data_IF_275351033909
#
_entry.id   IF_275351033909
#
_cell.length_a   1.000
_cell.length_b   1.000
_cell.length_c   1.000
_cell.angle_alpha   90.00
_cell.angle_beta   90.00
_cell.angle_gamma   90.00
#
_symmetry.space_group_name_H-M   'P 1'
#
loop_
_entity.id
_entity.type
_entity.pdbx_description
1 polymer ?
#
# COMPACT_ATOMS: atom_id res chain seq x y z
N UNK A 1 31.26 -155.33 -3.31
CA UNK A 1 31.15 -153.65 -2.95
C UNK A 1 31.25 -153.25 -4.17
N UNK A 2 30.71 -153.88 -5.44
CA UNK A 2 30.49 -152.42 -6.60
C UNK A 2 29.32 -152.93 -7.60
N UNK A 3 28.20 -153.53 -6.40
CA UNK A 3 26.99 -153.81 -7.10
C UNK A 3 25.68 -152.67 -6.68
N UNK A 4 26.03 -152.04 -5.51
CA UNK A 4 25.47 -151.52 -4.64
C UNK A 4 25.25 -149.89 -5.45
N UNK A 5 26.82 -149.75 -5.98
CA UNK A 5 26.64 -148.23 -6.40
C UNK A 5 26.48 -147.33 -7.66
N UNK A 6 26.13 -149.06 -8.37
CA UNK A 6 25.60 -148.53 -10.14
C UNK A 6 23.43 -148.32 -10.04
N UNK A 7 23.43 -149.35 -8.51
CA UNK A 7 21.71 -149.32 -8.54
C UNK A 7 21.46 -147.65 -8.28
N UNK A 8 22.00 -147.19 -7.10
CA UNK A 8 21.95 -145.98 -6.46
C UNK A 8 22.16 -144.61 -7.67
N UNK A 9 23.21 -145.29 -8.67
CA UNK A 9 23.48 -144.00 -9.70
C UNK A 9 22.57 -144.06 -10.93
N UNK A 10 21.81 -145.50 -10.83
CA UNK A 10 20.37 -145.79 -11.82
C UNK A 10 19.58 -144.24 -11.59
N UNK A 11 18.79 -145.00 -9.92
CA UNK A 11 17.76 -143.95 -9.16
C UNK A 11 18.34 -142.33 -9.73
N UNK A 12 19.21 -141.95 -9.27
CA UNK A 12 19.43 -140.45 -9.46
C UNK A 12 19.43 -139.75 -10.51
N UNK A 13 19.46 -140.79 -11.32
CA UNK A 13 19.49 -140.53 -13.16
C UNK A 13 18.12 -140.45 -13.74
N UNK A 14 16.98 -141.50 -13.17
CA UNK A 14 15.84 -141.37 -13.12
C UNK A 14 15.16 -140.59 -12.70
N UNK A 15 15.59 -139.97 -11.26
CA UNK A 15 15.12 -138.68 -10.43
C UNK A 15 15.16 -136.60 -11.40
N UNK A 16 16.90 -137.17 -11.85
CA UNK A 16 17.03 -136.15 -12.50
C UNK A 16 15.69 -136.12 -13.88
N UNK A 17 15.47 -137.12 -14.68
CA UNK A 17 15.24 -137.18 -16.00
C UNK A 17 13.75 -137.37 -15.65
N UNK A 18 12.95 -137.17 -14.58
CA UNK A 18 11.70 -136.88 -14.41
C UNK A 18 11.72 -135.71 -13.76
N UNK A 19 12.36 -135.36 -13.22
CA UNK A 19 12.68 -133.44 -12.64
C UNK A 19 12.94 -132.56 -14.08
N UNK A 20 13.65 -133.34 -14.57
CA UNK A 20 14.12 -132.39 -16.14
C UNK A 20 12.36 -132.23 -16.83
N UNK A 21 11.95 -133.44 -17.03
CA UNK A 21 10.45 -133.52 -17.70
C UNK A 21 9.45 -132.43 -17.10
N UNK A 22 9.66 -132.71 -16.04
CA UNK A 22 8.88 -131.91 -14.82
C UNK A 22 9.03 -130.42 -15.44
N UNK A 23 10.10 -130.31 -15.44
CA UNK A 23 10.05 -128.49 -16.08
C UNK A 23 9.97 -128.23 -17.14
N UNK A 24 10.45 -129.37 -18.54
CA UNK A 24 9.54 -129.37 -19.85
C UNK A 24 8.24 -129.32 -20.49
N UNK A 25 7.68 -130.16 -19.48
CA UNK A 25 6.24 -129.87 -19.57
C UNK A 25 5.40 -129.35 -18.64
N UNK A 26 5.60 -128.37 -17.72
CA UNK A 26 5.18 -127.52 -17.49
C UNK A 26 4.83 -126.28 -18.46
N UNK A 27 3.69 -126.24 -18.67
CA UNK A 27 3.80 -124.52 -19.70
C UNK A 27 3.76 -123.82 -19.36
N UNK A 28 5.05 -123.14 -19.95
CA UNK A 28 4.70 -121.70 -19.87
C UNK A 28 3.52 -120.78 -20.08
N UNK A 29 3.16 -120.52 -19.04
CA UNK A 29 1.39 -119.35 -19.05
C UNK A 29 2.07 -117.74 -18.59
N UNK A 30 2.94 -117.56 -19.95
CA UNK A 30 3.01 -116.48 -19.55
C UNK A 30 1.79 -115.72 -20.60
N UNK A 31 0.50 -115.68 -20.51
CA UNK A 31 -0.69 -115.19 -21.07
C UNK A 31 -0.61 -113.61 -20.51
N UNK A 32 0.55 -113.05 -20.86
CA UNK A 32 0.06 -111.86 -20.86
C UNK A 32 -1.45 -111.37 -21.78
N UNK A 33 -2.23 -110.83 -21.42
CA UNK A 33 -3.58 -110.53 -21.58
C UNK A 33 -3.41 -108.99 -22.43
N UNK A 34 -3.92 -109.19 -23.82
CA UNK A 34 -2.78 -108.05 -24.45
C UNK A 34 -4.23 -106.74 -24.01
N UNK A 35 -4.82 -106.84 -23.37
CA UNK A 35 -5.95 -106.03 -22.92
C UNK A 35 -5.46 -104.98 -22.10
N UNK A 36 -4.66 -105.71 -20.89
CA UNK A 36 -3.56 -104.85 -20.20
C UNK A 36 -2.78 -103.96 -21.13
N UNK A 37 -2.06 -104.49 -21.75
CA UNK A 37 -1.08 -103.96 -22.64
C UNK A 37 -1.60 -102.50 -23.34
N UNK A 38 -2.58 -103.04 -23.70
CA UNK A 38 -3.69 -101.30 -24.35
C UNK A 38 -4.37 -100.66 -23.54
N UNK A 39 -4.61 -100.81 -22.23
CA UNK A 39 -4.65 -100.24 -20.90
C UNK A 39 -3.53 -99.34 -20.51
N UNK A 40 -2.39 -99.77 -20.53
CA UNK A 40 -1.56 -99.37 -19.81
C UNK A 40 -0.77 -98.23 -20.98
N UNK A 41 -1.10 -98.17 -22.45
CA UNK A 41 -0.46 -97.43 -23.34
C UNK A 41 -1.77 -96.47 -23.11
N UNK A 42 -2.52 -96.33 -23.14
CA UNK A 42 -3.52 -95.48 -23.09
C UNK A 42 -3.11 -94.42 -22.04
N UNK A 43 -3.09 -94.89 -20.58
CA UNK A 43 -2.95 -94.60 -19.36
C UNK A 43 -1.76 -93.63 -19.66
N UNK A 44 -0.34 -94.20 -20.14
CA UNK A 44 0.84 -93.66 -20.31
C UNK A 44 0.77 -92.79 -21.72
N UNK A 45 -0.18 -92.37 -22.85
CA UNK A 45 -0.29 -91.53 -23.17
C UNK A 45 -1.06 -90.16 -22.13
N UNK A 46 -1.97 -90.44 -21.09
CA UNK A 46 -2.79 -89.49 -20.73
C UNK A 46 -2.24 -89.33 -19.65
N UNK A 47 -1.07 -90.04 -18.67
CA UNK A 47 -0.46 -89.16 -18.01
C UNK A 47 0.62 -87.86 -18.61
N UNK A 48 0.90 -88.56 -19.92
CA UNK A 48 1.96 -87.39 -20.65
C UNK A 48 1.14 -86.42 -21.35
N UNK A 49 0.57 -86.45 -21.44
CA UNK A 49 -0.53 -85.55 -21.88
C UNK A 49 -1.23 -84.42 -20.80
N UNK A 50 -1.77 -85.17 -19.68
CA UNK A 50 -1.91 -84.49 -18.23
C UNK A 50 -0.87 -83.57 -17.64
N UNK A 51 0.52 -84.28 -17.72
CA UNK A 51 1.60 -83.62 -17.75
C UNK A 51 2.34 -82.68 -18.41
N UNK A 52 2.54 -82.79 -19.27
CA UNK A 52 2.25 -81.39 -20.57
C UNK A 52 1.23 -80.26 -20.40
N UNK A 53 -0.11 -80.35 -20.06
CA UNK A 53 -1.23 -79.65 -19.63
C UNK A 53 -0.85 -78.92 -18.03
N UNK A 54 -0.38 -79.79 -17.20
CA UNK A 54 0.02 -79.13 -16.18
C UNK A 54 1.38 -78.61 -16.39
N UNK A 55 2.43 -78.70 -16.77
CA UNK A 55 3.38 -77.74 -17.30
C UNK A 55 3.30 -76.61 -17.55
N UNK A 56 2.09 -76.40 -18.71
CA UNK A 56 1.73 -75.49 -19.39
C UNK A 56 1.28 -74.46 -18.33
N UNK A 57 -0.01 -74.92 -17.56
CA UNK A 57 -0.42 -74.31 -16.93
C UNK A 57 0.91 -73.61 -15.71
N UNK A 58 1.72 -74.22 -15.28
CA UNK A 58 2.76 -73.57 -14.51
C UNK A 58 3.10 -72.58 -15.11
N UNK A 59 3.44 -72.86 -16.69
CA UNK A 59 4.30 -72.06 -17.29
C UNK A 59 3.23 -70.46 -17.39
N UNK A 60 1.78 -70.60 -17.60
CA UNK A 60 1.12 -69.80 -17.57
C UNK A 60 0.79 -69.24 -16.31
N UNK A 61 0.49 -69.75 -14.89
CA UNK A 61 0.48 -69.13 -13.49
C UNK A 61 2.36 -68.08 -13.54
N UNK A 62 3.08 -69.02 -13.55
CA UNK A 62 4.57 -67.81 -13.15
C UNK A 62 4.53 -66.89 -14.19
N UNK A 63 4.46 -66.99 -15.45
CA UNK A 63 4.03 -65.94 -16.12
C UNK A 63 3.68 -64.80 -15.54
N UNK A 64 1.99 -65.17 -15.22
CA UNK A 64 0.80 -64.12 -14.51
C UNK A 64 1.66 -63.46 -13.42
N UNK A 65 2.56 -64.52 -12.44
CA UNK A 65 2.76 -64.01 -11.45
C UNK A 65 4.09 -62.64 -11.09
N UNK A 66 4.88 -62.92 -12.45
CA UNK A 66 5.75 -62.14 -13.01
C UNK A 66 4.80 -60.78 -13.81
N UNK A 67 4.26 -61.05 -14.41
CA UNK A 67 3.28 -59.36 -14.89
C UNK A 67 2.51 -58.86 -13.58
N UNK A 68 2.15 -59.87 -12.53
CA UNK A 68 1.71 -58.75 -11.34
C UNK A 68 2.70 -58.12 -10.40
N UNK A 69 4.00 -59.12 -10.26
CA UNK A 69 4.62 -58.58 -9.78
C UNK A 69 5.10 -56.78 -9.90
N UNK A 70 5.49 -56.98 -12.07
CA UNK A 70 6.25 -55.74 -12.36
C UNK A 70 5.25 -54.76 -12.39
N UNK A 71 3.42 -55.54 -12.13
CA UNK A 71 2.54 -54.15 -12.14
C UNK A 71 2.37 -53.47 -10.93
N UNK A 72 2.57 -54.04 -9.30
CA UNK A 72 3.01 -53.70 -8.38
C UNK A 72 4.10 -52.44 -8.26
N UNK A 73 5.29 -52.77 -8.82
CA UNK A 73 6.28 -52.67 -8.97
C UNK A 73 5.96 -51.16 -9.50
N UNK A 74 5.30 -50.98 -10.91
CA UNK A 74 4.82 -49.72 -11.38
C UNK A 74 3.87 -49.33 -10.37
N UNK A 75 2.89 -49.78 -9.70
CA UNK A 75 2.15 -49.27 -9.09
C UNK A 75 2.75 -48.17 -7.80
N UNK A 76 3.52 -48.92 -7.31
CA UNK A 76 4.38 -48.13 -5.96
C UNK A 76 4.88 -47.16 -6.16
N UNK A 77 5.88 -47.14 -7.63
CA UNK A 77 6.71 -46.15 -8.12
C UNK A 77 5.06 -44.83 -8.49
N UNK A 78 4.02 -45.28 -9.34
CA UNK A 78 2.94 -43.90 -9.89
C UNK A 78 2.76 -43.43 -7.97
N UNK A 79 2.35 -44.05 -7.27
CA UNK A 79 1.89 -43.81 -5.84
C UNK A 79 2.95 -42.72 -5.49
N UNK A 80 4.33 -42.92 -5.37
CA UNK A 80 5.25 -41.94 -5.02
C UNK A 80 5.54 -40.83 -6.15
N UNK A 81 5.36 -41.18 -7.46
CA UNK A 81 5.16 -39.99 -8.29
C UNK A 81 3.94 -38.77 -8.07
N UNK A 82 3.03 -39.71 -7.77
CA UNK A 82 1.71 -39.19 -7.91
C UNK A 82 1.53 -37.87 -6.20
N UNK A 83 2.29 -38.36 -5.39
CA UNK A 83 2.57 -37.69 -3.79
C UNK A 83 3.32 -36.64 -3.95
N UNK A 84 4.34 -36.94 -4.73
CA UNK A 84 5.55 -35.96 -5.55
C UNK A 84 4.56 -34.52 -6.12
N UNK A 85 3.62 -35.03 -7.08
CA UNK A 85 2.70 -33.96 -7.94
C UNK A 85 2.06 -33.49 -7.14
N UNK A 86 1.56 -33.83 -6.03
CA UNK A 86 0.33 -33.45 -4.75
C UNK A 86 1.05 -32.36 -4.32
N UNK A 87 2.06 -32.81 -3.67
CA UNK A 87 3.61 -31.85 -3.01
C UNK A 87 3.51 -30.57 -4.03
N UNK A 88 3.72 -30.81 -5.13
CA UNK A 88 4.47 -29.23 -5.73
C UNK A 88 3.22 -28.39 -6.19
N UNK A 89 2.24 -29.31 -6.61
CA UNK A 89 0.55 -28.67 -6.73
C UNK A 89 0.27 -27.81 -5.16
N UNK A 90 0.16 -28.32 -4.29
CA UNK A 90 0.51 -27.61 -3.01
C UNK A 90 1.01 -26.17 -2.75
N UNK A 91 2.47 -26.48 -3.16
CA UNK A 91 3.48 -25.28 -3.27
C UNK A 91 3.10 -24.57 -3.99
N UNK A 92 2.83 -24.40 -5.04
CA UNK A 92 2.37 -23.80 -6.47
C UNK A 92 1.45 -23.15 -5.64
N UNK A 93 0.17 -23.22 -5.45
CA UNK A 93 -0.77 -23.11 -4.85
C UNK A 93 -0.82 -22.01 -3.68
N UNK A 94 0.20 -22.47 -2.68
CA UNK A 94 0.21 -21.21 -1.82
C UNK A 94 1.28 -20.00 -2.04
N UNK A 95 1.84 -20.38 -3.30
CA UNK A 95 2.75 -19.44 -3.64
C UNK A 95 1.88 -18.33 -4.87
N UNK A 96 0.94 -18.75 -4.92
CA UNK A 96 0.39 -17.77 -6.16
C UNK A 96 -0.56 -16.97 -5.18
N UNK A 97 -0.91 -17.96 -4.42
CA UNK A 97 -2.01 -17.19 -3.40
C UNK A 97 -1.59 -15.94 -2.52
N UNK A 98 -0.46 -16.53 -2.31
CA UNK A 98 0.59 -15.08 -1.47
C UNK A 98 0.91 -14.00 -2.76
N UNK A 99 1.10 -14.43 -3.80
CA UNK A 99 1.77 -13.30 -5.11
C UNK A 99 0.51 -12.98 -5.04
N UNK A 100 -1.13 -12.97 -5.56
CA UNK A 100 -1.83 -12.60 -5.65
C UNK A 100 -2.12 -11.48 -4.43
N UNK A 101 -2.33 -11.76 -3.20
CA UNK A 101 -2.27 -10.83 -1.95
C UNK A 101 -0.95 -10.01 -1.72
N UNK A 102 0.30 -9.87 -2.34
CA UNK A 102 1.24 -9.18 -2.45
C UNK A 102 0.83 -8.11 -3.22
N UNK A 103 0.29 -8.47 -4.50
CA UNK A 103 -0.13 -7.38 -5.69
C UNK A 103 -1.01 -6.49 -5.21
N UNK A 104 -1.97 -7.50 -4.44
CA UNK A 104 -3.06 -6.74 -4.16
C UNK A 104 -3.01 -5.61 -3.40
N UNK A 105 -2.15 -5.55 -2.60
CA UNK A 105 -1.24 -5.02 -1.10
C UNK A 105 -0.53 -3.88 -2.18
N UNK A 106 0.46 -3.89 -2.97
CA UNK A 106 1.17 -3.17 -3.76
C UNK A 106 0.29 -2.23 -4.72
N UNK A 107 -0.80 -2.89 -4.98
CA UNK A 107 -1.54 -1.87 -5.86
C UNK A 107 -2.43 -1.00 -4.89
N UNK A 108 -2.57 -1.16 -3.85
CA UNK A 108 -3.74 -0.46 -2.74
C UNK A 108 -2.63 0.59 -2.10
N UNK A 109 -1.11 0.28 -2.13
CA UNK A 109 -0.14 0.95 -1.66
C UNK A 109 -0.20 2.58 -2.23
N UNK A 110 -0.22 1.85 -3.82
CA UNK A 110 0.35 3.10 -5.18
C UNK A 110 -1.01 3.60 -5.15
N UNK A 111 -1.87 3.39 -5.13
CA UNK A 111 -3.45 4.16 -4.39
C UNK A 111 -3.59 5.26 -3.49
N UNK A 112 -3.09 4.69 -2.32
CA UNK A 112 -2.73 5.77 -1.53
C UNK A 112 -1.59 6.46 -1.62
N UNK A 113 -0.43 6.48 -1.84
CA UNK A 113 0.32 7.43 -2.34
C UNK A 113 -0.72 8.41 -3.39
N UNK A 114 -0.93 8.19 -4.29
CA UNK A 114 -1.70 8.70 -5.18
C UNK A 114 -2.57 10.03 -4.44
N UNK A 115 -3.62 9.44 -3.66
CA UNK A 115 -4.79 9.69 -2.78
C UNK A 115 -3.89 10.67 -1.99
N UNK A 116 -2.44 10.40 -1.10
CA UNK A 116 -1.83 11.18 -0.34
C UNK A 116 -1.47 12.85 -1.51
N UNK A 117 -0.67 12.50 -1.78
CA UNK A 117 -0.18 12.90 -3.10
C UNK A 117 -1.02 14.07 -3.53
N UNK A 118 -2.59 13.94 -4.27
CA UNK A 118 -3.41 14.38 -4.46
C UNK A 118 -3.91 15.70 -3.04
N UNK A 119 -4.33 14.98 -1.80
CA UNK A 119 -4.23 15.89 -0.94
C UNK A 119 -3.54 16.72 -0.56
N UNK A 120 -2.39 16.91 -0.25
CA UNK A 120 -1.39 17.81 -0.52
C UNK A 120 -1.69 18.91 -1.27
N UNK A 121 -2.10 18.67 -2.66
CA UNK A 121 -2.29 19.64 -3.50
C UNK A 121 -3.39 20.52 -3.38
N UNK A 122 -4.80 19.46 -3.05
CA UNK A 122 -5.87 20.32 -2.38
C UNK A 122 -5.83 20.99 -1.29
N UNK A 123 -4.80 20.64 -0.24
CA UNK A 123 -4.56 21.62 0.86
C UNK A 123 -3.66 22.87 0.46
N UNK A 124 -3.06 22.89 0.11
CA UNK A 124 -2.22 24.17 -0.89
C UNK A 124 -3.04 25.20 -1.78
N UNK A 125 -3.69 24.40 -2.31
CA UNK A 125 -4.97 25.45 -3.47
C UNK A 125 -5.84 25.67 -1.87
N UNK A 126 -6.53 24.92 -0.86
CA UNK A 126 -7.37 25.70 -0.01
C UNK A 126 -6.49 27.05 0.43
N UNK A 127 -5.31 26.61 1.04
CA UNK A 127 -4.60 27.83 2.00
C UNK A 127 -4.26 28.62 0.78
N UNK A 128 -4.31 28.74 0.01
CA UNK A 128 -4.03 29.51 -1.25
C UNK A 128 -5.66 30.44 -1.75
N UNK A 129 -6.44 29.73 -1.59
CA UNK A 129 -8.07 30.52 -1.67
C UNK A 129 -8.49 31.10 -0.54
N UNK A 130 -8.11 30.38 0.97
CA UNK A 130 -7.84 31.43 1.80
C UNK A 130 -7.42 32.50 1.88
N UNK A 131 -6.26 32.28 1.99
CA UNK A 131 -4.81 33.23 1.97
C UNK A 131 -5.71 34.96 0.63
N UNK A 132 -6.62 34.63 -0.40
CA UNK A 132 -6.80 35.23 -1.31
C UNK A 132 -8.32 36.01 -1.32
N UNK A 133 -9.45 34.90 -0.42
CA UNK A 133 -10.47 35.70 0.59
C UNK A 133 -10.22 36.72 1.62
N UNK A 134 -8.95 36.21 2.54
CA UNK A 134 -8.57 37.44 3.65
C UNK A 134 -8.52 38.70 2.55
N UNK A 135 -7.44 38.40 2.02
CA UNK A 135 -7.00 39.58 1.12
C UNK A 135 -8.08 41.09 0.56
N UNK A 136 -9.37 39.84 -0.13
CA UNK A 136 -10.79 40.28 -0.68
C UNK A 136 -11.32 41.17 0.93
N UNK A 137 -11.34 40.67 1.71
CA UNK A 137 -12.03 40.76 2.95
C UNK A 137 -11.43 41.87 3.54
N UNK A 138 -10.17 42.19 3.47
CA UNK A 138 -9.44 43.37 4.02
C UNK A 138 -9.64 44.19 2.97
N UNK A 139 -9.85 43.70 1.82
CA UNK A 139 -10.50 45.07 1.10
C UNK A 139 -11.12 46.22 1.05
N UNK A 140 -12.47 44.87 1.32
CA UNK A 140 -13.77 46.32 1.21
C UNK A 140 -13.98 46.43 2.67
N UNK A 141 -13.14 46.13 3.69
CA UNK A 141 -13.28 46.58 4.73
C UNK A 141 -12.01 48.18 4.68
N UNK A 142 -11.23 48.00 4.22
CA UNK A 142 -10.43 49.22 3.41
C UNK A 142 -11.35 50.59 2.98
N UNK A 143 -12.11 50.05 2.24
CA UNK A 143 -12.73 50.62 1.01
C UNK A 143 -13.80 51.34 2.17
N UNK A 144 -15.01 50.74 2.73
CA UNK A 144 -15.93 51.47 3.84
C UNK A 144 -14.84 52.65 4.42
N UNK A 145 -13.24 52.14 5.02
CA UNK A 145 -12.92 53.42 6.04
C UNK A 145 -12.49 54.29 5.39
N UNK A 146 -11.94 54.26 4.18
CA UNK A 146 -11.56 55.18 3.41
C UNK A 146 -13.31 56.05 2.36
N UNK A 147 -13.90 55.57 2.40
CA UNK A 147 -15.16 56.24 2.33
C UNK A 147 -15.74 57.14 3.79
N UNK A 148 -15.32 56.20 4.58
CA UNK A 148 -15.81 57.00 5.97
C UNK A 148 -14.35 58.58 6.40
N UNK A 149 -13.85 58.23 6.40
CA UNK A 149 -12.39 58.95 6.22
C UNK A 149 -12.67 60.23 5.60
N UNK A 150 -12.86 60.04 3.88
CA UNK A 150 -13.25 60.84 3.33
C UNK A 150 -14.68 61.90 3.85
N UNK A 151 -15.08 61.68 4.51
CA UNK A 151 -16.29 62.42 5.06
C UNK A 151 -16.02 63.31 6.26
N UNK A 152 -16.57 64.54 6.96
CA UNK A 152 -16.14 64.83 7.77
C UNK A 152 -16.67 64.36 8.88
N UNK A 153 -16.00 63.77 9.79
CA UNK A 153 -16.90 62.85 10.76
C UNK A 153 -17.02 63.89 12.42
N UNK A 154 -16.59 65.18 12.26
CA UNK A 154 -16.34 66.37 12.82
C UNK A 154 -15.41 65.60 14.49
N UNK A 155 -16.25 66.04 15.73
CA UNK A 155 -15.84 66.14 16.94
C UNK A 155 -16.61 65.22 17.79
N UNK A 156 -16.31 64.89 18.61
CA UNK A 156 -17.52 63.75 19.47
C UNK A 156 -16.36 64.46 20.72
N UNK A 157 -16.68 65.06 22.54
CA UNK A 157 -16.18 65.21 23.41
C UNK A 157 -15.06 66.43 23.26
N UNK A 158 -14.80 67.20 22.02
CA UNK A 158 -13.96 67.38 21.49
C UNK A 158 -12.45 66.46 20.73
N UNK A 159 -12.76 65.51 20.79
CA UNK A 159 -11.88 64.67 19.95
C UNK A 159 -11.64 64.27 18.81
N UNK A 160 -11.03 64.56 18.12
CA UNK A 160 -11.75 64.69 16.51
C UNK A 160 -11.70 63.03 16.25
N UNK A 161 -13.10 62.65 15.73
CA UNK A 161 -13.96 61.47 15.47
C UNK A 161 -12.49 60.55 14.54
N UNK A 162 -12.48 60.71 13.02
CA UNK A 162 -11.53 60.63 11.77
C UNK A 162 -10.48 59.95 12.64
N UNK A 163 -9.78 60.57 13.82
CA UNK A 163 -8.20 60.25 14.23
C UNK A 163 -8.50 58.53 14.64
N UNK A 164 -9.88 59.01 16.12
CA UNK A 164 -10.17 57.53 16.42
C UNK A 164 -10.79 56.58 15.84
N UNK A 165 -11.44 56.74 14.77
CA UNK A 165 -11.50 55.43 13.82
C UNK A 165 -10.46 54.88 12.85
N UNK A 166 -9.42 56.12 12.48
CA UNK A 166 -8.43 55.16 11.82
C UNK A 166 -7.73 54.58 12.71
N UNK A 167 -7.37 54.98 13.63
CA UNK A 167 -6.63 54.13 14.54
C UNK A 167 -7.34 52.75 15.28
N UNK A 168 -8.56 52.95 15.41
CA UNK A 168 -8.98 51.56 16.02
C UNK A 168 -9.03 50.80 14.58
N UNK A 169 -9.65 51.01 13.50
CA UNK A 169 -9.25 50.51 11.96
C UNK A 169 -8.01 49.45 12.37
N UNK A 170 -6.80 50.70 12.26
CA UNK A 170 -5.31 49.88 11.75
C UNK A 170 -5.13 48.89 13.18
N UNK A 171 -5.54 49.14 14.10
CA UNK A 171 -5.26 48.07 15.37
C UNK A 171 -6.01 46.72 15.06
N UNK A 172 -7.27 47.39 14.39
CA UNK A 172 -8.18 46.07 14.12
C UNK A 172 -7.50 45.26 13.36
N UNK A 173 -7.16 45.69 12.42
CA UNK A 173 -6.49 45.21 10.86
C UNK A 173 -5.08 44.70 11.32
N UNK A 174 -4.27 44.54 12.37
CA UNK A 174 -3.15 44.51 12.60
C UNK A 174 -2.27 45.17 11.63
N UNK A 175 -2.49 46.14 11.09
CA UNK A 175 -1.70 46.94 9.78
C UNK A 175 -0.76 47.42 10.30
N UNK A 176 -0.28 47.81 11.31
CA UNK A 176 1.30 48.06 11.70
C UNK A 176 1.99 46.70 11.75
N UNK A 177 1.85 45.69 11.81
CA UNK A 177 2.50 44.13 11.83
C UNK A 177 3.27 43.48 10.61
N UNK A 178 2.15 44.08 9.44
CA UNK A 178 2.07 43.41 7.73
C UNK A 178 2.98 44.68 7.30
N UNK A 179 4.60 43.53 6.39
CA UNK A 179 5.13 44.33 5.82
C UNK A 179 4.88 45.31 4.94
N UNK A 180 3.83 45.07 4.09
CA UNK A 180 2.86 45.96 2.89
C UNK A 180 1.46 46.22 3.38
N UNK A 181 0.81 47.39 4.09
CA UNK A 181 -0.02 47.86 3.94
C UNK A 181 -0.87 49.38 3.23
N UNK A 182 -1.14 49.24 2.09
CA UNK A 182 -1.69 50.09 1.24
C UNK A 182 -2.53 51.04 1.93
N UNK A 183 -3.33 50.27 3.30
CA UNK A 183 -4.32 51.48 3.96
C UNK A 183 -3.24 52.96 4.70
N UNK A 184 -1.79 52.45 4.82
CA UNK A 184 -1.25 53.88 4.94
C UNK A 184 -1.38 55.32 3.90
N UNK A 185 -0.97 54.76 2.53
CA UNK A 185 -0.63 55.40 1.68
C UNK A 185 -1.92 56.14 1.43
N UNK A 186 -3.38 55.27 1.64
CA UNK A 186 -4.60 55.80 1.30
C UNK A 186 -4.65 56.82 2.44
N UNK A 187 -4.92 56.93 3.55
CA UNK A 187 -4.68 57.60 4.64
C UNK A 187 -4.24 58.80 3.91
N UNK A 188 -2.97 58.99 4.08
CA UNK A 188 -2.00 59.93 3.51
C UNK A 188 -2.18 60.92 2.44
N UNK A 189 -2.92 60.16 1.53
CA UNK A 189 -3.61 60.58 0.17
C UNK A 189 -4.78 61.07 0.28
N UNK A 190 -5.97 61.03 1.43
CA UNK A 190 -7.24 61.51 2.07
C UNK A 190 -6.79 62.58 2.59
N UNK A 191 -5.80 62.69 3.27
CA UNK A 191 -5.46 63.91 4.52
C UNK A 191 -4.95 64.83 2.96
N UNK A 192 -4.05 64.48 2.19
CA UNK A 192 -3.63 65.68 1.35
C UNK A 192 -4.53 66.01 0.41
N UNK A 193 -5.57 65.44 0.08
CA UNK A 193 -6.06 65.82 -1.32
C UNK A 193 -6.99 66.72 -0.41
N UNK A 194 -7.49 66.49 0.64
CA UNK A 194 -8.36 67.45 1.52
C UNK A 194 -7.88 68.48 1.54
N UNK A 195 -6.16 68.90 1.64
CA UNK A 195 -5.91 69.80 1.93
C UNK A 195 -5.31 70.78 0.68
N UNK A 196 -4.88 69.97 -0.42
CA UNK A 196 -5.06 70.60 -1.76
C UNK A 196 -5.97 71.19 -2.05
N UNK A 197 -7.27 71.07 -1.67
CA UNK A 197 -8.62 71.87 -2.18
C UNK A 197 -8.44 72.45 -1.54
N UNK A 198 -7.96 73.16 -0.54
CA UNK A 198 -7.94 74.38 0.69
C UNK A 198 -7.19 75.63 0.39
N UNK A 199 -5.64 75.06 -0.93
CA UNK A 199 -4.54 76.09 -1.26
C UNK A 199 -5.17 76.57 -2.40
N UNK A 200 -6.38 76.40 -3.09
CA UNK A 200 -7.35 76.96 -3.99
C UNK A 200 -8.14 78.32 -3.97
N UNK A 201 -7.35 79.68 -4.12
CA UNK A 201 -7.78 80.74 -4.26
C UNK A 201 -8.98 81.68 -2.92
N UNK A 202 -9.67 81.11 -1.94
CA UNK A 202 -10.55 81.40 -1.37
C UNK A 202 -10.00 80.78 -0.06
N UNK A 203 -9.64 82.21 0.53
CA UNK A 203 -9.58 81.93 2.33
C UNK A 203 -10.08 81.99 3.23
N UNK A 204 -11.92 82.01 3.08
CA UNK A 204 -12.32 82.69 4.01
C UNK A 204 -12.81 81.30 4.72
N UNK A 205 -13.36 80.09 3.97
CA UNK A 205 -13.79 78.74 4.37
C UNK A 205 -13.46 77.55 4.66
N UNK A 206 -11.78 77.76 4.42
CA UNK A 206 -10.83 77.00 4.18
C UNK A 206 -10.29 76.41 5.75
N UNK A 207 -10.05 77.52 6.35
CA UNK A 207 -9.54 77.07 8.07
C UNK A 207 -10.72 76.45 8.75
N UNK A 208 -11.28 75.64 8.69
CA UNK A 208 -12.01 74.75 9.32
C UNK A 208 -11.88 73.83 9.22
N UNK A 209 -11.65 73.82 7.87
CA UNK A 209 -11.24 72.24 7.33
C UNK A 209 -9.62 71.59 7.39
N UNK A 210 -9.12 72.85 7.19
CA UNK A 210 -7.45 72.74 7.57
C UNK A 210 -7.72 72.70 9.09
N UNK A 211 -7.73 72.77 10.21
CA UNK A 211 -8.17 73.21 11.80
C UNK A 211 -8.81 71.58 11.88
N UNK A 212 -9.79 71.09 10.91
CA UNK A 212 -10.34 69.73 11.22
C UNK A 212 -8.81 68.62 10.78
N UNK A 213 -8.48 68.86 9.62
CA UNK A 213 -7.58 68.06 9.65
C UNK A 213 -6.40 67.96 10.31
N UNK A 214 -5.63 69.17 10.24
CA UNK A 214 -4.68 69.31 11.55
C UNK A 214 -4.65 68.49 13.00
N UNK A 215 -5.90 68.85 13.54
CA UNK A 215 -6.53 68.05 15.05
C UNK A 215 -6.47 66.90 14.68
N UNK A 216 -7.25 66.10 13.60
CA UNK A 216 -7.28 64.84 13.30
C UNK A 216 -5.66 63.93 13.26
N UNK A 217 -4.90 64.78 12.38
CA UNK A 217 -3.78 64.29 11.84
C UNK A 217 -2.35 64.48 13.38
N UNK A 218 -2.73 65.69 14.40
CA UNK A 218 -2.10 65.79 15.17
C UNK A 218 -2.63 64.58 16.69
N UNK A 219 -3.70 63.79 16.71
CA UNK A 219 -4.45 63.23 17.26
C UNK A 219 -4.20 61.71 16.81
N UNK A 220 -4.23 61.49 15.77
CA UNK A 220 -3.24 60.17 15.16
C UNK A 220 -1.71 59.89 15.60
N UNK A 221 -1.18 60.88 15.11
CA UNK A 221 0.68 61.06 15.89
C UNK A 221 0.55 60.60 17.37
N UNK A 222 -0.54 61.25 18.26
CA UNK A 222 -0.05 61.47 19.76
C UNK A 222 -0.53 59.69 19.94
N UNK A 223 -1.75 59.33 19.28
CA UNK A 223 -1.83 57.67 19.71
C UNK A 223 -1.12 56.91 19.36
N UNK A 224 -0.49 57.45 17.92
CA UNK A 224 0.49 56.28 16.83
C UNK A 224 1.90 56.22 18.32
N UNK A 225 1.96 57.53 18.34
CA UNK A 225 3.30 57.40 19.52
C UNK A 225 3.09 56.99 20.90
N UNK A 226 1.70 56.70 21.51
CA UNK A 226 1.78 55.71 22.56
C UNK A 226 1.45 54.48 22.26
N UNK A 227 1.18 53.79 21.53
CA UNK A 227 1.08 52.35 20.89
C UNK A 227 3.00 52.49 20.85
N UNK A 228 3.44 52.88 20.13
CA UNK A 228 4.60 53.05 20.26
C UNK A 228 5.85 52.39 21.78
N UNK A 229 5.23 53.61 22.63
CA UNK A 229 5.90 53.79 23.80
C UNK A 229 5.58 52.19 24.57
N UNK A 230 3.96 51.97 24.39
CA UNK A 230 3.70 51.10 25.22
C UNK A 230 4.25 49.61 24.75
N UNK A 231 3.93 49.87 23.48
CA UNK A 231 5.38 48.67 22.96
C UNK A 231 6.65 48.64 23.06
N UNK A 232 7.09 49.27 23.16
CA UNK A 232 8.91 49.29 23.50
C UNK A 232 8.56 48.86 25.00
N UNK A 233 8.12 48.77 26.35
CA UNK A 233 7.44 48.36 27.26
C UNK A 233 7.19 46.76 27.75
N UNK A 234 6.86 46.19 26.37
CA UNK A 234 6.82 44.79 26.49
C UNK A 234 7.92 43.96 25.81
N UNK A 235 8.90 43.79 27.23
CA UNK A 235 10.15 42.90 27.00
C UNK A 235 9.54 41.60 25.42
N UNK A 236 10.99 41.35 25.04
CA UNK A 236 11.90 40.19 24.92
C UNK A 236 11.42 38.85 23.79
N UNK A 237 10.08 39.17 23.63
CA UNK A 237 9.80 37.86 22.37
C UNK A 237 9.32 38.46 21.25
N UNK A 238 9.54 37.93 19.82
CA UNK A 238 9.02 37.88 18.34
C UNK A 238 9.81 39.04 18.16
N UNK A 239 11.19 39.00 16.95
CA UNK A 239 11.61 39.59 16.72
C UNK A 239 11.76 40.03 15.24
N UNK A 240 10.58 39.32 14.85
CA UNK A 240 10.04 39.40 13.46
C UNK A 240 9.01 40.94 12.83
N UNK A 241 7.56 40.60 13.95
CA UNK A 241 6.83 41.42 13.95
C UNK A 241 7.52 42.70 14.51
N UNK A 242 7.93 42.83 15.27
CA UNK A 242 7.84 44.15 15.90
C UNK A 242 8.67 44.86 14.90
N UNK A 243 9.76 44.41 13.66
CA UNK A 243 10.61 45.28 12.97
C UNK A 243 9.78 46.13 11.91
N UNK A 244 8.58 45.63 11.55
CA UNK A 244 8.05 45.97 10.70
C UNK A 244 6.78 47.04 11.31
N UNK A 245 6.23 46.60 12.72
CA UNK A 245 5.65 47.72 13.44
C UNK A 245 6.26 48.87 13.68
N UNK A 246 7.68 48.53 13.95
CA UNK A 246 8.55 49.87 13.79
C UNK A 246 8.71 51.22 12.88
N UNK A 247 8.95 49.93 11.79
CA UNK A 247 8.90 50.59 10.53
C UNK A 247 7.58 51.49 10.12
N UNK A 248 6.46 50.89 9.98
CA UNK A 248 5.21 51.34 9.40
C UNK A 248 4.75 52.66 10.25
N UNK A 249 4.95 52.54 11.99
CA UNK A 249 4.84 53.66 12.65
C UNK A 249 5.62 55.15 12.46
N UNK A 250 6.51 54.79 12.31
CA UNK A 250 8.05 55.83 12.21
C UNK A 250 7.60 56.29 10.59
N UNK A 251 7.44 55.62 9.93
CA UNK A 251 7.11 56.04 8.49
C UNK A 251 6.29 57.24 8.60
N UNK A 252 4.50 56.68 9.07
CA UNK A 252 3.38 57.08 9.27
C UNK A 252 4.00 58.85 10.63
N UNK A 253 4.70 58.38 11.20
CA UNK A 253 5.19 59.89 12.09
C UNK A 253 5.93 60.67 11.29
N UNK A 254 6.96 60.41 10.81
CA UNK A 254 7.80 61.18 9.67
C UNK A 254 6.90 62.11 8.69
N UNK A 255 5.77 61.10 8.46
CA UNK A 255 5.18 61.83 7.30
C UNK A 255 4.04 62.86 7.90
N UNK A 256 3.77 62.35 8.86
CA UNK A 256 2.14 63.33 9.60
C UNK A 256 3.35 64.53 9.99
N UNK A 257 4.40 63.89 10.95
CA UNK A 257 4.92 65.26 11.49
C UNK A 257 5.93 66.59 10.09
N UNK A 258 6.27 65.89 9.25
CA UNK A 258 6.53 66.83 7.77
C UNK A 258 5.44 67.45 7.32
N UNK A 259 4.39 66.15 7.08
CA UNK A 259 3.07 67.41 7.13
C UNK A 259 2.92 68.75 8.15
N UNK A 260 2.42 68.03 9.05
CA UNK A 260 2.33 69.51 10.43
C UNK A 260 3.32 70.70 10.13
N UNK A 261 4.71 70.35 9.83
CA UNK A 261 5.71 71.62 9.64
C UNK A 261 5.30 72.06 8.14
N UNK A 262 5.26 71.11 7.48
CA UNK A 262 4.41 72.09 6.49
C UNK A 262 3.21 73.02 6.51
N UNK A 263 2.62 73.01 6.56
CA UNK A 263 1.10 73.38 7.28
C UNK A 263 1.42 74.54 7.75
N UNK A 264 2.02 74.65 9.31
CA UNK A 264 2.41 75.25 10.01
C UNK A 264 3.17 77.18 9.83
N UNK A 265 4.37 76.24 8.59
CA UNK A 265 5.14 77.33 8.01
C UNK A 265 4.96 77.46 6.60
N UNK A 266 3.23 77.11 5.90
CA UNK A 266 2.63 77.83 5.07
C UNK A 266 1.96 79.55 5.91
N UNK A 267 1.23 78.76 7.11
CA UNK A 267 0.70 79.46 8.01
C UNK A 267 1.14 81.20 8.71
N UNK A 268 2.36 80.91 9.04
CA UNK A 268 3.53 81.97 9.10
C UNK A 268 4.01 82.82 8.07
N UNK A 269 3.65 82.33 6.73
CA UNK A 269 4.76 82.84 5.66
C UNK A 269 3.63 84.05 5.17
N UNK A 270 2.26 83.93 5.50
CA UNK A 270 0.90 84.51 4.49
C UNK A 270 1.01 86.27 5.94
#
# INVERSE_FOLDING_TARGET
>A
MCLLAEEAKADVIREQETARKAIEEAPQVIKENSEDTEKFNSLTSEVEALKASLQSERQAAEDLRNAFSEAEARNSELATNLENVTRRVDQLCESASLQSEQQAAEDLRKALSLAEARNLELTTKLENVTRRVDQLCESESQEVLVKCISQNLGYDGGKPVAACVIYKCLLHWRSFEVERTNIFDRIVKIIASAIEVSDSYKVSDNNEVLAYWLSNSAMLVCVLQRTFRSSTMLSSKVRSCKSNLYKNIIFLNIYLLQFLYNVVSSLQSK
#
